data_IF_666954558540
#
_entry.id   IF_666954558540
#
_cell.length_a   1.000
_cell.length_b   1.000
_cell.length_c   1.000
_cell.angle_alpha   90.00
_cell.angle_beta   90.00
_cell.angle_gamma   90.00
#
_symmetry.space_group_name_H-M   'P 1'
#
loop_
_entity.id
_entity.type
_entity.pdbx_description
1 polymer ?
#
# COMPACT_ATOMS: atom_id res chain seq x y z
N UNK A 1 -15.69 -10.82 -1.53
CA UNK A 1 -14.52 -10.80 -1.26
C UNK A 1 -14.25 -9.30 -2.76
N UNK A 2 -14.68 -9.50 -4.27
CA UNK A 2 -14.35 -8.81 -5.23
C UNK A 2 -15.29 -7.65 -4.97
N UNK A 3 -16.54 -7.53 -4.25
CA UNK A 3 -17.48 -6.25 -3.91
C UNK A 3 -16.56 -5.54 -2.96
N UNK A 4 -16.07 -6.43 -2.43
CA UNK A 4 -15.14 -5.14 -1.25
C UNK A 4 -13.64 -4.73 -1.57
N UNK A 5 -13.12 -4.90 -2.58
CA UNK A 5 -12.26 -4.63 -3.18
C UNK A 5 -12.53 -3.31 -4.32
N UNK A 6 -14.00 -3.55 -4.82
CA UNK A 6 -14.16 -2.62 -5.85
C UNK A 6 -14.94 -1.35 -4.47
N UNK A 7 -15.32 -1.62 -3.87
CA UNK A 7 -15.76 -0.76 -2.87
C UNK A 7 -14.45 -0.06 -2.09
N UNK A 8 -13.38 -0.26 -1.59
CA UNK A 8 -12.29 -0.34 -1.33
C UNK A 8 -11.50 0.82 -2.25
N UNK A 9 -11.54 0.61 -3.86
CA UNK A 9 -11.10 1.23 -4.39
C UNK A 9 -11.28 2.68 -4.27
N UNK A 10 -13.16 3.18 -4.60
CA UNK A 10 -13.69 3.79 -4.72
C UNK A 10 -13.79 4.60 -3.45
N UNK A 11 -13.63 4.07 -2.03
CA UNK A 11 -13.32 4.59 -1.22
C UNK A 11 -11.69 5.54 -1.08
N UNK A 12 -10.91 4.69 -1.62
CA UNK A 12 -9.17 5.58 -1.76
C UNK A 12 -9.38 6.83 -2.56
N UNK A 13 -9.95 6.71 -3.49
CA UNK A 13 -10.22 7.49 -4.70
C UNK A 13 -10.66 8.90 -4.73
N UNK A 14 -11.86 8.86 -3.30
CA UNK A 14 -12.69 9.71 -2.44
C UNK A 14 -12.02 10.66 -1.05
N UNK A 15 -10.91 9.94 -1.11
CA UNK A 15 -10.44 10.49 0.41
C UNK A 15 -9.78 12.01 -0.18
N UNK A 16 -10.33 12.72 1.07
CA UNK A 16 -9.73 14.50 0.47
C UNK A 16 -8.09 14.53 0.64
N UNK A 17 -7.47 14.68 -0.04
CA UNK A 17 -6.24 15.41 0.01
C UNK A 17 -6.01 16.16 1.23
N UNK A 18 -5.23 15.18 2.26
CA UNK A 18 -4.89 15.82 3.43
C UNK A 18 -3.91 14.63 3.78
N UNK A 19 -2.81 15.23 4.48
CA UNK A 19 -1.47 14.30 4.70
C UNK A 19 -1.36 13.49 4.48
N UNK A 20 -0.07 13.05 4.03
CA UNK A 20 0.12 11.20 3.52
C UNK A 20 0.62 10.62 5.06
N UNK A 21 0.33 11.32 6.10
CA UNK A 21 0.60 9.87 7.28
C UNK A 21 -1.17 9.53 7.48
N UNK A 22 -2.49 10.25 7.40
CA UNK A 22 -3.45 10.30 7.57
C UNK A 22 -3.78 8.94 6.59
N UNK A 23 -3.14 9.64 5.22
CA UNK A 23 -4.20 8.96 3.94
C UNK A 23 -3.42 7.90 4.33
N UNK A 24 -2.08 6.96 4.54
CA UNK A 24 -1.82 5.74 4.70
C UNK A 24 -2.14 4.92 6.32
N UNK A 25 -2.80 5.82 6.91
CA UNK A 25 -3.47 4.83 8.27
C UNK A 25 -4.84 5.08 7.75
N UNK A 26 -5.35 5.77 6.68
CA UNK A 26 -6.66 5.62 6.74
C UNK A 26 -6.68 4.21 5.30
N UNK A 27 -5.52 4.33 4.45
CA UNK A 27 -5.18 2.71 3.77
C UNK A 27 -5.16 1.67 4.36
N UNK A 28 -4.17 1.66 5.23
CA UNK A 28 -4.02 0.54 6.38
C UNK A 28 -5.20 0.44 7.33
N UNK A 29 -6.11 0.98 8.02
CA UNK A 29 -7.55 0.84 8.17
C UNK A 29 -8.46 -0.03 7.62
N UNK A 30 -8.83 0.50 6.02
CA UNK A 30 -9.45 -0.23 5.09
C UNK A 30 -8.98 -1.91 5.02
N UNK A 31 -7.47 -1.37 4.80
CA UNK A 31 -6.92 -3.18 4.29
C UNK A 31 -7.39 -4.13 5.21
N UNK A 32 -7.41 -3.42 7.05
CA UNK A 32 -6.96 -4.46 8.18
C UNK A 32 -8.73 -4.68 8.18
N UNK A 33 -9.61 -3.92 7.94
CA UNK A 33 -11.27 -4.09 7.76
C UNK A 33 -11.37 -4.95 6.37
N UNK A 34 -10.82 -5.44 5.38
CA UNK A 34 -11.27 -6.46 4.77
C UNK A 34 -10.79 -7.75 5.14
N UNK A 35 -9.23 -7.76 5.45
CA UNK A 35 -8.31 -8.97 5.49
C UNK A 35 -7.89 -8.50 7.01
N UNK A 36 -8.11 -9.25 7.88
CA UNK A 36 -8.40 -8.73 9.14
C UNK A 36 -7.08 -9.11 9.91
N UNK A 37 -6.34 -10.66 8.95
CA UNK A 37 -5.37 -11.16 9.30
C UNK A 37 -3.93 -11.04 8.87
N UNK A 38 -4.47 -9.96 7.80
CA UNK A 38 -2.75 -9.43 7.09
C UNK A 38 -2.35 -8.73 8.10
N UNK A 39 -0.77 -9.27 8.04
CA UNK A 39 0.24 -7.96 8.64
C UNK A 39 1.02 -7.17 7.91
N UNK A 40 0.59 -6.00 7.70
CA UNK A 40 1.60 -5.23 7.02
C UNK A 40 2.32 -4.37 7.54
N UNK A 41 3.39 -3.45 7.02
CA UNK A 41 4.19 -2.43 7.48
C UNK A 41 4.18 -1.63 6.32
N UNK A 42 4.13 -0.31 6.12
CA UNK A 42 4.12 0.74 5.17
C UNK A 42 5.59 1.18 5.60
N UNK A 43 6.46 1.48 4.25
CA UNK A 43 7.60 2.34 4.68
C UNK A 43 7.74 3.40 3.65
N UNK A 44 8.49 4.43 4.09
CA UNK A 44 8.80 5.67 3.22
C UNK A 44 10.25 5.06 2.19
N UNK A 45 10.81 5.45 1.48
CA UNK A 45 11.56 5.16 0.22
C UNK A 45 12.75 6.23 0.79
N UNK A 46 13.71 6.10 0.68
CA UNK A 46 14.45 6.68 0.42
C UNK A 46 15.68 6.32 -0.52
N UNK A 47 15.99 6.49 -1.87
CA UNK A 47 16.57 5.59 -2.98
C UNK A 47 16.27 4.56 -2.43
N UNK A 48 17.67 3.54 -2.32
CA UNK A 48 17.70 2.14 -1.58
C UNK A 48 17.18 1.98 -0.40
N UNK A 49 16.80 3.13 0.24
CA UNK A 49 16.53 2.91 1.95
C UNK A 49 15.08 2.53 1.91
N UNK A 50 14.80 1.21 2.79
CA UNK A 50 13.56 1.63 3.52
C UNK A 50 13.45 1.76 4.82
N UNK A 51 12.50 2.97 4.94
CA UNK A 51 12.40 3.40 6.59
C UNK A 51 11.12 2.83 7.03
N UNK A 52 11.08 2.11 7.79
CA UNK A 52 9.47 2.02 8.69
C UNK A 52 8.68 3.52 8.78
N UNK A 53 7.81 3.59 8.46
CA UNK A 53 6.44 4.41 8.85
C UNK A 53 5.86 4.01 9.81
N UNK A 54 4.67 3.05 9.08
CA UNK A 54 3.24 2.89 9.71
C UNK A 54 3.37 1.37 9.85
N UNK A 55 2.57 0.36 11.11
CA UNK A 55 2.13 -0.98 10.89
C UNK A 55 2.52 -1.71 12.18
N UNK A 56 2.60 -3.09 11.93
CA UNK A 56 2.24 -3.87 13.15
C UNK A 56 4.19 -4.26 13.23
N UNK A 57 4.58 -4.18 14.44
CA UNK A 57 5.58 -4.59 14.84
C UNK A 57 6.02 -5.97 15.33
N UNK A 58 4.81 -6.27 15.89
CA UNK A 58 4.73 -7.93 16.54
C UNK A 58 5.00 -9.01 15.54
N UNK A 59 6.08 -9.98 15.86
CA UNK A 59 6.55 -10.87 14.75
C UNK A 59 6.96 -10.31 13.32
N UNK A 60 7.65 -9.81 13.58
CA UNK A 60 8.76 -9.40 11.86
C UNK A 60 9.01 -10.07 11.38
N UNK A 61 8.54 -11.07 10.17
CA UNK A 61 9.37 -11.69 8.87
C UNK A 61 10.81 -10.96 8.59
N UNK A 62 11.72 -12.17 8.33
CA UNK A 62 12.52 -11.72 8.38
C UNK A 62 12.67 -11.80 6.62
N UNK A 63 11.71 -12.26 5.78
CA UNK A 63 11.13 -12.18 4.80
C UNK A 63 10.39 -11.68 4.27
N UNK A 64 9.35 -10.26 4.54
CA UNK A 64 8.66 -9.71 3.99
C UNK A 64 8.54 -9.95 2.46
N UNK A 65 7.63 -9.99 1.83
CA UNK A 65 6.72 -9.76 0.55
C UNK A 65 7.11 -7.92 1.09
N UNK A 66 8.02 -7.35 -0.17
CA UNK A 66 8.35 -5.89 -0.79
C UNK A 66 7.59 -5.63 -2.00
N UNK A 67 6.85 -4.50 -1.72
CA UNK A 67 5.91 -4.00 -2.57
C UNK A 67 6.07 -2.46 -3.21
N UNK A 68 6.96 -2.06 -4.15
CA UNK A 68 6.97 -0.60 -4.18
C UNK A 68 5.86 0.01 -4.88
N UNK A 69 5.28 1.07 -4.02
CA UNK A 69 3.90 1.19 -5.15
C UNK A 69 4.66 2.42 -5.48
N UNK A 70 5.03 3.41 -5.23
CA UNK A 70 6.30 4.55 -6.02
C UNK A 70 7.28 4.82 -5.60
N UNK A 71 8.29 5.93 -5.46
CA UNK A 71 9.44 6.28 -5.63
C UNK A 71 10.05 6.50 -3.78
N UNK A 72 8.59 7.10 -3.46
CA UNK A 72 8.67 7.52 -2.17
C UNK A 72 7.88 6.64 -1.00
N UNK A 73 7.45 5.85 -1.00
CA UNK A 73 6.68 4.76 -0.20
C UNK A 73 6.22 3.45 -1.21
N UNK A 74 6.43 2.51 -0.19
CA UNK A 74 5.90 0.99 -0.45
C UNK A 74 5.35 0.42 0.78
N UNK A 75 5.19 -1.09 0.85
CA UNK A 75 4.48 -1.94 1.70
C UNK A 75 5.62 -3.35 1.48
N UNK A 76 5.74 -3.51 3.31
CA UNK A 76 5.73 -4.77 3.00
C UNK A 76 4.85 -5.74 4.15
N UNK A 77 4.69 -6.68 3.62
CA UNK A 77 3.31 -7.89 4.11
C UNK A 77 4.52 -9.09 4.29
N UNK A 78 4.48 -9.22 5.55
CA UNK A 78 5.11 -10.54 6.68
C UNK A 78 4.13 -11.62 6.23
N UNK A 79 3.02 -12.26 6.03
CA UNK A 79 2.57 -12.64 6.04
C UNK A 79 1.84 -13.24 4.93
N UNK A 80 2.19 -12.72 3.58
CA UNK A 80 1.38 -12.45 2.03
C UNK A 80 1.11 -14.15 1.34
N UNK A 81 1.57 -15.53 2.59
CA UNK A 81 0.43 -16.45 2.06
C UNK A 81 -1.00 -16.47 2.83
N UNK A 82 -0.81 -15.55 3.71
CA UNK A 82 -2.71 -15.73 4.37
C UNK A 82 -3.62 -15.04 3.65
N UNK A 83 -3.48 -14.60 2.54
CA UNK A 83 -4.36 -14.23 1.18
C UNK A 83 -4.73 -15.27 0.26
N UNK A 84 -5.36 -15.08 -0.66
CA UNK A 84 -5.48 -16.09 -2.07
C UNK A 84 -4.46 -15.19 -3.23
N UNK A 85 -4.07 -15.74 -4.32
CA UNK A 85 -3.16 -15.12 -4.49
C UNK A 85 -3.79 -13.90 -5.89
N UNK A 86 -5.32 -14.19 -6.28
CA UNK A 86 -5.78 -13.25 -6.67
C UNK A 86 -6.20 -12.25 -6.00
N UNK A 87 -6.63 -11.95 -4.66
CA UNK A 87 -7.28 -10.79 -3.83
C UNK A 87 -5.16 -9.97 -3.33
N UNK A 88 -4.27 -10.86 -3.11
CA UNK A 88 -2.96 -9.97 -2.93
C UNK A 88 -2.61 -8.95 -4.53
N UNK A 89 -2.82 -9.74 -5.66
CA UNK A 89 -2.59 -9.27 -6.68
C UNK A 89 -3.23 -7.95 -6.84
N UNK A 90 -4.68 -8.11 -6.72
CA UNK A 90 -5.28 -6.85 -6.94
C UNK A 90 -5.32 -5.61 -5.73
N UNK A 91 -5.10 -6.15 -4.89
CA UNK A 91 -4.83 -5.39 -3.52
C UNK A 91 -3.57 -4.18 -4.04
N UNK A 92 -2.10 -5.27 -4.55
CA UNK A 92 -1.41 -4.11 -5.00
C UNK A 92 -1.96 -3.61 -5.79
N UNK A 93 -2.72 -3.79 -7.49
CA UNK A 93 -2.75 -3.20 -8.17
C UNK A 93 -3.38 -1.96 -7.85
N UNK A 94 -4.19 -2.03 -6.85
CA UNK A 94 -5.35 -0.79 -6.58
C UNK A 94 -4.38 -0.14 -6.13
N UNK A 95 -3.40 -0.88 -4.64
CA UNK A 95 -2.07 0.12 -4.20
C UNK A 95 -1.34 0.82 -4.98
N UNK A 96 -0.80 0.53 -5.93
CA UNK A 96 -0.21 1.24 -7.13
C UNK A 96 -0.80 2.45 -7.65
N UNK A 97 -1.64 1.89 -8.15
CA UNK A 97 -2.75 2.95 -9.17
C UNK A 97 -2.99 4.62 -8.20
N UNK A 98 -3.35 3.73 -6.44
CA UNK A 98 -3.86 5.12 -5.64
C UNK A 98 -2.15 5.89 -5.59
N UNK A 99 -1.24 5.10 -5.76
CA UNK A 99 0.41 5.72 -4.95
C UNK A 99 0.83 6.55 -6.47
N UNK A 100 0.58 6.38 -7.67
CA UNK A 100 0.98 6.92 -9.11
C UNK A 100 1.04 8.09 -8.94
N UNK A 101 2.35 8.38 -8.49
CA UNK A 101 2.46 10.20 -8.83
C UNK A 101 2.29 10.60 -10.10
N UNK A 102 1.41 11.68 -10.46
CA UNK A 102 0.85 12.37 -11.49
C UNK A 102 1.88 12.38 -12.13
N UNK A 103 1.99 12.15 -13.77
CA UNK A 103 3.40 12.59 -14.47
C UNK A 103 3.69 14.26 -14.38
N UNK A 104 5.04 14.08 -13.82
CA UNK A 104 5.86 15.04 -13.69
C UNK A 104 5.59 16.52 -15.28
N UNK A 105 5.11 17.37 -15.03
CA UNK A 105 4.68 17.73 -16.27
C UNK A 105 6.47 18.18 -16.70
N UNK A 106 7.00 17.84 -17.72
CA UNK A 106 8.08 17.75 -18.07
C UNK A 106 8.87 17.19 -18.87
N UNK A 107 9.11 15.70 -18.59
CA UNK A 107 9.69 14.68 -19.54
C UNK A 107 8.79 14.83 -21.09
N UNK A 108 8.64 15.59 -21.82
CA UNK A 108 8.34 15.27 -23.48
C UNK A 108 10.14 15.63 -23.85
N UNK A 109 10.44 14.45 -24.11
CA UNK A 109 11.53 14.19 -24.88
C UNK A 109 12.59 15.44 -25.49
N UNK A 110 13.73 15.72 -25.69
CA UNK A 110 14.37 16.33 -26.40
C UNK A 110 15.30 14.94 -27.05
#
# INVERSE_FOLDING_TARGET
MQESLEEFKSILDRYPEKDVEEYLRFCDNQILRIYPQIRIRWARIYGSRWAHLLGNFADLSLKPLRVKLNDKYGLLIDNAHSLPPADLQQLIAILKECFEDEPLPGTRNS
#
